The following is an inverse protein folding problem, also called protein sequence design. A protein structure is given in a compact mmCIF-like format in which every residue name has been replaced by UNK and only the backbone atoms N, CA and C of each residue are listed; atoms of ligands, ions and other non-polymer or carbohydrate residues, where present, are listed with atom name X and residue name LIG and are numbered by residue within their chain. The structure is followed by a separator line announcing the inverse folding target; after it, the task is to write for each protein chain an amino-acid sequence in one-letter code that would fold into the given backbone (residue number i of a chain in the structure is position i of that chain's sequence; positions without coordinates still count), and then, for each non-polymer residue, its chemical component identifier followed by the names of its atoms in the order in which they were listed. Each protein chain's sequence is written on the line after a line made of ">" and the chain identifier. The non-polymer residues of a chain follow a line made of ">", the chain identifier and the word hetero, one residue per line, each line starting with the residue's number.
data_IF_017908931167
#
_entry.id   IF_017908931167
#
_cell.length_a   1.000
_cell.length_b   1.000
_cell.length_c   1.000
_cell.angle_alpha   90.00
_cell.angle_beta   90.00
_cell.angle_gamma   90.00
#
_symmetry.space_group_name_H-M   'P 1'
#
loop_
_entity.id
_entity.type
_entity.pdbx_description
1 polymer ?
#
# COMPACT_ATOMS: atom_id res chain seq x y z
N UNK A 1 -3.67 -39.39 -13.64
CA UNK A 1 -4.01 -38.06 -14.49
C UNK A 1 -3.34 -37.03 -13.06
N UNK A 2 -2.63 -35.88 -13.57
CA UNK A 2 -1.68 -35.15 -12.69
C UNK A 2 -2.91 -33.91 -12.06
N UNK A 3 -3.11 -33.98 -10.88
CA UNK A 3 -3.52 -32.71 -10.44
C UNK A 3 -3.50 -31.42 -10.81
N UNK A 4 -4.83 -30.62 -10.95
CA UNK A 4 -4.43 -28.98 -11.13
C UNK A 4 -3.10 -28.49 -10.50
N UNK A 5 -2.99 -28.78 -9.16
CA UNK A 5 -1.62 -27.91 -8.57
C UNK A 5 -0.28 -28.55 -9.32
N UNK A 6 -0.24 -29.67 -9.43
CA UNK A 6 0.69 -30.68 -10.46
C UNK A 6 1.21 -29.93 -11.47
N UNK A 7 0.06 -29.97 -12.25
CA UNK A 7 0.05 -29.41 -13.59
C UNK A 7 0.92 -28.00 -13.72
N UNK A 8 0.02 -27.19 -12.79
CA UNK A 8 0.83 -25.98 -12.64
C UNK A 8 2.31 -25.68 -12.39
N UNK A 9 2.38 -26.69 -11.25
CA UNK A 9 4.39 -26.55 -10.97
C UNK A 9 4.97 -27.05 -12.01
N UNK A 10 3.96 -27.99 -12.75
CA UNK A 10 5.33 -28.52 -14.16
C UNK A 10 5.05 -26.99 -15.25
N UNK A 11 4.54 -27.10 -15.49
CA UNK A 11 3.73 -25.31 -16.43
C UNK A 11 5.31 -24.31 -15.52
N UNK A 12 4.86 -23.87 -14.59
CA UNK A 12 5.78 -22.78 -14.03
C UNK A 12 7.61 -23.66 -14.39
N UNK A 13 7.72 -24.94 -13.64
CA UNK A 13 8.82 -24.99 -14.11
C UNK A 13 9.79 -25.20 -15.63
N UNK A 14 8.82 -25.12 -16.36
CA UNK A 14 9.18 -25.90 -17.72
C UNK A 14 9.74 -24.37 -18.41
N UNK A 15 8.58 -23.19 -17.82
CA UNK A 15 8.18 -22.04 -18.32
C UNK A 15 9.94 -21.25 -18.10
N UNK A 16 10.22 -21.18 -16.22
CA UNK A 16 11.76 -21.42 -15.82
C UNK A 16 12.56 -21.68 -16.76
N UNK A 17 12.56 -23.04 -17.13
CA UNK A 17 13.78 -23.65 -17.80
C UNK A 17 13.95 -23.17 -19.48
N UNK A 18 12.98 -23.04 -19.75
CA UNK A 18 13.09 -22.62 -21.60
C UNK A 18 13.36 -20.98 -21.42
N UNK A 19 13.04 -20.43 -20.62
CA UNK A 19 13.47 -18.88 -20.26
C UNK A 19 15.06 -18.71 -20.06
N UNK A 20 15.55 -19.69 -18.75
CA UNK A 20 16.98 -19.62 -18.79
C UNK A 20 17.82 -20.45 -20.40
N UNK A 21 17.37 -21.52 -21.13
CA UNK A 21 18.07 -21.90 -21.90
C UNK A 21 17.68 -20.61 -22.58
N UNK A 22 17.59 -19.77 -22.94
CA UNK A 22 17.40 -18.76 -24.21
C UNK A 22 18.08 -17.61 -23.14
N UNK A 23 18.60 -17.60 -22.36
CA UNK A 23 19.49 -16.52 -21.60
C UNK A 23 18.41 -15.31 -20.92
N UNK A 24 17.17 -15.47 -20.57
CA UNK A 24 16.10 -15.01 -19.87
C UNK A 24 16.66 -14.83 -18.39
N UNK A 25 16.22 -13.79 -17.69
CA UNK A 25 16.35 -14.12 -15.70
C UNK A 25 14.93 -14.34 -15.72
N UNK A 26 14.42 -14.88 -14.71
CA UNK A 26 12.77 -15.48 -14.24
C UNK A 26 12.93 -15.21 -12.55
N UNK A 27 12.07 -14.69 -12.62
CA UNK A 27 11.15 -14.10 -11.16
C UNK A 27 9.45 -13.97 -11.42
N UNK A 28 8.94 -14.81 -10.12
CA UNK A 28 7.67 -14.07 -9.65
C UNK A 28 6.61 -15.07 -10.63
N UNK A 29 7.01 -15.83 -11.02
CA UNK A 29 6.26 -17.04 -12.12
C UNK A 29 6.54 -16.03 -14.26
N UNK A 30 7.48 -15.13 -14.19
CA UNK A 30 7.42 -14.53 -15.61
C UNK A 30 8.79 -14.48 -15.62
N UNK A 31 9.13 -14.39 -17.02
CA UNK A 31 10.61 -14.72 -17.85
C UNK A 31 10.86 -13.33 -18.05
N UNK A 32 12.42 -12.58 -18.14
CA UNK A 32 12.51 -10.94 -18.72
C UNK A 32 14.05 -11.19 -19.00
N UNK A 33 14.11 -10.01 -19.65
CA UNK A 33 15.27 -9.85 -20.13
C UNK A 33 15.46 -7.79 -19.53
N UNK A 34 16.78 -7.65 -19.40
CA UNK A 34 16.79 -5.89 -19.24
C UNK A 34 18.01 -5.75 -20.24
N UNK A 35 17.62 -4.67 -20.66
CA UNK A 35 19.00 -4.05 -22.05
C UNK A 35 19.53 -3.05 -21.32
N UNK A 36 20.01 -2.24 -22.53
CA UNK A 36 20.85 -0.76 -21.62
C UNK A 36 19.28 0.15 -21.58
N UNK A 37 18.43 -0.28 -22.24
CA UNK A 37 17.13 0.97 -22.41
C UNK A 37 15.81 0.29 -21.65
N UNK A 38 15.95 -0.71 -21.92
CA UNK A 38 14.56 -2.05 -21.57
C UNK A 38 14.33 -2.58 -20.57
N UNK A 39 12.93 -3.26 -19.99
CA UNK A 39 12.86 -4.05 -19.42
C UNK A 39 11.81 -4.85 -20.52
N UNK A 40 12.30 -6.02 -20.97
CA UNK A 40 10.84 -6.49 -21.18
C UNK A 40 10.07 -8.20 -20.43
N UNK A 41 8.94 -7.96 -20.22
CA UNK A 41 8.83 -9.10 -19.77
C UNK A 41 7.66 -10.02 -20.29
N UNK A 42 8.06 -11.26 -20.35
CA UNK A 42 7.26 -12.20 -20.66
C UNK A 42 6.29 -13.12 -19.53
N UNK A 43 5.37 -13.11 -19.50
CA UNK A 43 4.15 -13.85 -18.94
C UNK A 43 3.30 -14.80 -19.30
N UNK A 44 3.00 -15.71 -18.82
CA UNK A 44 2.05 -16.77 -18.72
C UNK A 44 1.52 -17.63 -18.46
N UNK A 45 -0.01 -17.60 -18.31
CA UNK A 45 -0.91 -18.11 -17.54
C UNK A 45 -2.29 -19.43 -17.92
N UNK A 46 -2.80 -19.96 -17.37
CA UNK A 46 -3.65 -20.88 -17.84
C UNK A 46 -5.02 -20.11 -17.98
N UNK A 47 -5.84 -19.61 -19.34
CA UNK A 47 -6.86 -18.70 -19.19
C UNK A 47 -8.18 -20.83 -19.57
N UNK A 48 -9.01 -20.13 -18.71
CA UNK A 48 -10.06 -21.09 -18.67
C UNK A 48 -11.54 -20.49 -18.74
N UNK A 49 -12.60 -20.61 -19.77
CA UNK A 49 -13.25 -20.54 -20.16
C UNK A 49 -14.47 -21.58 -19.86
N UNK A 50 -15.56 -21.32 -18.70
CA UNK A 50 -16.70 -22.22 -18.61
C UNK A 50 -16.90 -23.25 -19.81
N UNK A 51 -16.76 -24.00 -19.80
CA UNK A 51 -17.08 -25.21 -21.00
C UNK A 51 -16.65 -25.28 -22.71
N UNK A 52 -15.12 -24.89 -22.05
CA UNK A 52 -14.43 -25.06 -23.31
C UNK A 52 -13.35 -26.86 -22.88
N UNK A 53 -13.01 -27.59 -23.90
CA UNK A 53 -12.92 -28.80 -23.88
C UNK A 53 -11.43 -28.94 -23.66
N UNK A 54 -10.63 -27.99 -24.13
CA UNK A 54 -9.63 -27.51 -24.39
C UNK A 54 -8.99 -26.80 -23.87
N UNK A 55 -7.36 -26.68 -22.52
CA UNK A 55 -6.98 -25.36 -22.18
C UNK A 55 -6.20 -24.76 -22.64
N UNK A 56 -6.19 -23.35 -22.81
CA UNK A 56 -5.89 -22.40 -23.53
C UNK A 56 -4.65 -21.73 -22.50
N UNK A 57 -3.74 -21.59 -23.28
CA UNK A 57 -2.55 -20.59 -21.92
C UNK A 57 -2.79 -19.36 -23.04
N UNK A 58 -2.77 -18.16 -22.12
CA UNK A 58 -2.67 -16.70 -22.89
C UNK A 58 -1.00 -16.73 -22.21
N UNK A 59 -0.54 -15.70 -23.24
CA UNK A 59 0.68 -15.28 -22.89
C UNK A 59 0.77 -13.62 -23.35
N UNK A 60 1.83 -13.06 -22.56
CA UNK A 60 1.99 -11.46 -22.77
C UNK A 60 3.49 -11.29 -22.47
N UNK A 61 3.67 -10.33 -23.45
CA UNK A 61 5.21 -9.46 -23.68
C UNK A 61 4.98 -8.00 -23.66
N UNK A 62 5.75 -7.57 -22.19
CA UNK A 62 5.61 -6.21 -22.38
C UNK A 62 6.87 -5.68 -21.90
N UNK A 63 7.07 -4.14 -22.63
CA UNK A 63 8.35 -3.39 -22.69
C UNK A 63 8.25 -2.13 -21.97
N UNK A 64 9.07 -1.95 -20.65
CA UNK A 64 8.89 -0.53 -20.23
C UNK A 64 10.65 0.28 -20.05
N UNK A 65 11.02 1.04 -20.23
CA UNK A 65 12.25 2.04 -20.39
C UNK A 65 12.81 1.60 -18.55
N UNK A 66 13.80 1.34 -18.21
CA UNK A 66 14.38 0.92 -17.37
C UNK A 66 14.03 1.85 -15.81
N UNK A 67 14.74 3.13 -16.46
CA UNK A 67 14.61 4.85 -16.11
C UNK A 67 13.04 4.82 -15.56
N UNK A 68 11.63 4.21 -16.09
CA UNK A 68 10.77 4.75 -15.59
C UNK A 68 10.26 4.35 -14.38
N UNK A 69 11.06 3.04 -13.56
CA UNK A 69 10.72 2.65 -12.42
C UNK A 69 11.71 3.45 -11.03
N UNK A 70 12.89 4.16 -11.72
CA UNK A 70 13.66 4.73 -11.33
C UNK A 70 13.25 6.35 -10.57
N UNK A 71 12.34 6.69 -11.33
CA UNK A 71 11.66 7.92 -11.35
C UNK A 71 10.59 7.83 -10.25
N UNK A 72 9.60 6.63 -10.94
CA UNK A 72 8.47 6.29 -9.87
C UNK A 72 8.95 5.91 -8.22
N UNK A 73 10.22 5.67 -8.05
CA UNK A 73 10.86 5.05 -6.61
C UNK A 73 10.93 6.41 -6.17
N UNK A 74 11.44 7.60 -6.77
CA UNK A 74 12.16 8.27 -6.68
C UNK A 74 11.55 9.52 -5.81
N UNK A 75 10.04 9.35 -6.45
CA UNK A 75 8.97 10.54 -6.46
C UNK A 75 8.22 9.50 -5.21
N UNK A 76 7.82 8.39 -5.48
CA UNK A 76 6.78 7.90 -4.42
C UNK A 76 7.09 6.96 -3.21
N UNK A 77 8.56 6.70 -3.14
CA UNK A 77 9.44 6.28 -2.19
C UNK A 77 11.13 6.80 -1.79
N UNK A 78 11.01 8.07 -1.86
CA UNK A 78 12.21 8.56 -2.09
C UNK A 78 13.27 8.22 -1.17
N UNK A 79 12.40 7.35 0.59
CA UNK A 79 13.03 7.25 1.92
C UNK A 79 13.68 5.77 1.41
N UNK A 80 13.13 5.05 1.21
CA UNK A 80 12.72 3.25 1.07
C UNK A 80 13.92 2.73 0.58
N UNK A 81 14.25 1.51 1.61
CA UNK A 81 15.98 0.75 0.99
C UNK A 81 15.03 -0.30 0.43
N UNK A 82 14.87 -0.05 -1.17
CA UNK A 82 14.63 -0.76 -2.25
C UNK A 82 15.82 -1.77 -1.97
N UNK A 83 16.70 -2.37 -1.64
CA UNK A 83 17.89 -3.22 -1.57
C UNK A 83 18.86 -3.15 -2.87
N UNK A 84 18.98 -4.10 -2.79
CA UNK A 84 20.60 -3.99 -3.77
C UNK A 84 20.42 -4.47 -5.37
N UNK A 85 21.46 -4.16 -6.18
CA UNK A 85 20.78 -3.70 -8.02
C UNK A 85 20.12 -5.01 -8.15
N UNK A 86 20.55 -6.44 -7.58
CA UNK A 86 18.97 -7.20 -8.03
C UNK A 86 17.93 -7.01 -7.46
N UNK A 87 17.61 -6.82 -6.27
CA UNK A 87 16.80 -6.94 -5.94
C UNK A 87 15.47 -5.67 -6.26
N UNK A 88 15.98 -4.93 -6.86
CA UNK A 88 15.73 -3.84 -7.74
C UNK A 88 15.12 -4.01 -8.82
N UNK A 89 16.48 -4.73 -9.38
CA UNK A 89 15.70 -5.46 -10.72
C UNK A 89 14.58 -6.10 -10.96
N UNK A 90 14.39 -7.12 -9.91
CA UNK A 90 12.71 -7.87 -9.64
C UNK A 90 12.16 -6.92 -9.06
N UNK A 91 12.41 -6.06 -8.61
CA UNK A 91 10.85 -5.30 -7.82
C UNK A 91 10.34 -4.47 -9.44
N UNK A 92 11.25 -4.30 -10.73
CA UNK A 92 10.53 -3.72 -11.70
C UNK A 92 9.37 -4.82 -12.64
N UNK A 93 9.88 -5.88 -12.13
CA UNK A 93 9.02 -7.28 -12.63
C UNK A 93 7.98 -7.81 -11.80
N UNK A 94 8.15 -7.55 -10.70
CA UNK A 94 6.86 -8.41 -9.57
C UNK A 94 6.64 -7.57 -8.49
N UNK A 95 7.31 -6.47 -7.99
CA UNK A 95 6.68 -5.42 -7.12
C UNK A 95 5.66 -4.67 -7.46
N UNK A 96 4.90 -4.17 -6.41
CA UNK A 96 3.57 -3.70 -6.60
C UNK A 96 3.63 -1.94 -6.65
N UNK A 97 4.86 -1.54 -6.76
CA UNK A 97 5.72 -0.32 -7.13
C UNK A 97 5.96 -0.64 -8.55
N UNK A 98 5.79 -0.65 -9.17
CA UNK A 98 6.38 -0.66 -10.67
C UNK A 98 5.59 -0.66 -11.23
N UNK A 99 6.09 0.22 -12.44
CA UNK A 99 5.47 0.77 -13.82
C UNK A 99 4.87 -0.16 -14.48
N UNK A 100 3.64 -0.35 -15.15
CA UNK A 100 3.27 -1.40 -16.18
C UNK A 100 4.47 -1.05 -17.44
N UNK A 101 4.46 -2.30 -18.11
CA UNK A 101 5.04 -1.99 -19.67
C UNK A 101 4.02 -1.88 -20.48
N UNK A 102 4.23 -1.35 -21.69
CA UNK A 102 3.39 -1.51 -23.39
C UNK A 102 3.24 -2.72 -23.36
N UNK A 103 2.04 -3.41 -23.68
CA UNK A 103 1.86 -4.39 -24.30
C UNK A 103 2.32 -4.24 -25.53
N UNK A 104 3.08 -5.49 -26.14
CA UNK A 104 3.55 -5.25 -27.61
C UNK A 104 3.27 -6.68 -28.42
N UNK A 105 2.66 -7.43 -27.47
CA UNK A 105 2.50 -8.77 -28.14
C UNK A 105 1.77 -9.50 -27.04
N UNK A 106 0.62 -10.26 -27.47
CA UNK A 106 -0.04 -11.28 -26.89
C UNK A 106 -1.43 -12.01 -27.57
N UNK A 107 -1.18 -13.23 -26.71
CA UNK A 107 -1.52 -14.43 -27.56
C UNK A 107 -2.01 -15.55 -26.84
N UNK A 108 -2.65 -16.56 -27.69
CA UNK A 108 -3.37 -17.52 -26.82
C UNK A 108 -2.88 -18.91 -27.82
N UNK A 109 -2.12 -20.04 -27.03
CA UNK A 109 -2.18 -21.16 -27.30
C UNK A 109 -2.70 -22.08 -26.81
N UNK A 110 -2.82 -23.22 -28.01
CA UNK A 110 -3.76 -24.50 -27.87
C UNK A 110 -2.84 -25.34 -27.09
N UNK A 111 -3.37 -26.08 -26.20
CA UNK A 111 -2.60 -27.32 -25.26
C UNK A 111 -3.07 -28.75 -25.40
N UNK A 112 -3.05 -29.72 -26.67
CA UNK A 112 -3.55 -30.86 -26.66
C UNK A 112 -3.65 -31.70 -25.44
N UNK A 113 -2.16 -31.79 -25.32
CA UNK A 113 -1.90 -32.25 -23.65
C UNK A 113 -1.16 -31.45 -23.26
N UNK A 114 -2.10 -30.55 -21.58
CA UNK A 114 -1.31 -30.09 -20.89
C UNK A 114 -0.06 -30.94 -19.98
N UNK A 115 -0.17 -32.20 -19.93
CA UNK A 115 1.44 -32.74 -19.41
C UNK A 115 2.22 -32.68 -20.09
N UNK A 116 2.39 -32.12 -21.19
CA UNK A 116 3.30 -31.80 -22.52
C UNK A 116 3.37 -30.29 -22.47
N UNK A 117 3.92 -29.26 -21.84
CA UNK A 117 3.90 -28.12 -22.26
C UNK A 117 5.12 -27.48 -23.37
N UNK A 118 6.10 -28.32 -23.37
CA UNK A 118 7.24 -28.04 -24.40
C UNK A 118 7.38 -27.00 -25.19
N UNK A 119 6.42 -27.86 -26.48
CA UNK A 119 5.68 -27.65 -27.52
C UNK A 119 5.20 -25.61 -27.48
N UNK A 120 4.52 -25.85 -26.78
CA UNK A 120 3.67 -24.64 -26.49
C UNK A 120 4.80 -23.47 -25.82
N UNK A 121 4.89 -23.86 -24.98
CA UNK A 121 6.26 -22.89 -24.16
C UNK A 121 7.39 -22.07 -24.95
N UNK A 122 7.87 -22.96 -25.48
CA UNK A 122 8.75 -22.52 -27.09
C UNK A 122 8.54 -21.35 -28.11
N UNK A 123 7.07 -22.02 -28.63
CA UNK A 123 6.40 -21.08 -29.15
C UNK A 123 5.86 -19.89 -28.57
N UNK A 124 5.28 -20.11 -27.88
CA UNK A 124 5.38 -18.33 -26.86
C UNK A 124 6.66 -17.72 -26.57
N UNK A 125 7.84 -18.25 -26.27
CA UNK A 125 8.82 -17.72 -26.05
C UNK A 125 8.98 -17.20 -27.46
N UNK A 126 8.92 -17.64 -28.49
CA UNK A 126 9.31 -17.12 -29.93
C UNK A 126 9.06 -15.90 -30.48
N UNK A 127 7.70 -16.01 -30.29
CA UNK A 127 6.66 -14.84 -30.40
C UNK A 127 7.18 -13.42 -29.34
N UNK A 128 7.65 -13.85 -28.00
CA UNK A 128 7.89 -13.14 -27.34
C UNK A 128 8.70 -12.52 -27.68
N UNK A 129 10.02 -12.94 -27.65
CA UNK A 129 11.66 -12.54 -28.93
C UNK A 129 11.45 -11.30 -29.78
N UNK A 130 10.76 -11.86 -31.07
CA UNK A 130 10.09 -11.66 -32.58
C UNK A 130 9.46 -10.34 -31.91
N UNK A 131 8.94 -10.21 -31.06
CA UNK A 131 7.64 -8.82 -30.23
C UNK A 131 8.78 -8.29 -30.22
N UNK A 132 9.76 -8.17 -28.95
CA UNK A 132 10.39 -7.56 -28.19
C UNK A 132 11.96 -7.10 -29.52
N UNK A 133 12.46 -8.09 -30.13
CA UNK A 133 13.24 -7.41 -31.15
C UNK A 133 12.94 -6.33 -32.38
N UNK A 134 11.71 -6.35 -32.86
CA UNK A 134 10.65 -5.43 -33.28
C UNK A 134 10.17 -4.42 -32.65
N UNK A 135 10.29 -4.47 -31.59
CA UNK A 135 9.97 -2.95 -30.78
C UNK A 135 10.78 -2.44 -30.47
N UNK A 136 11.83 -3.08 -29.62
CA UNK A 136 13.69 -2.24 -29.73
C UNK A 136 13.89 -2.22 -30.91
N UNK A 137 13.93 -2.30 -31.87
CA UNK A 137 14.32 -1.89 -33.36
C UNK A 137 13.75 -0.43 -33.99
N UNK A 138 12.30 -0.75 -33.59
CA UNK A 138 11.77 0.18 -33.78
C UNK A 138 11.81 2.01 -33.26
N UNK A 139 11.97 1.24 -31.67
CA UNK A 139 11.79 2.32 -30.50
C UNK A 139 13.28 2.21 -29.76
N UNK A 140 14.23 2.74 -30.10
CA UNK A 140 16.00 2.43 -29.76
C UNK A 140 15.98 3.25 -28.62
N UNK A 141 14.83 4.06 -28.06
CA UNK A 141 15.46 5.36 -26.87
C UNK A 141 13.79 5.16 -26.16
N UNK A 142 14.22 6.15 -25.07
CA UNK A 142 13.16 6.67 -24.24
C UNK A 142 11.98 7.63 -25.19
N UNK A 143 12.78 8.58 -26.02
CA UNK A 143 11.44 9.25 -26.55
C UNK A 143 10.89 9.25 -27.88
N UNK A 144 11.48 7.80 -28.30
CA UNK A 144 10.57 7.19 -29.47
C UNK A 144 9.88 6.08 -28.24
N UNK A 145 10.19 6.02 -27.63
CA UNK A 145 8.80 5.25 -26.66
C UNK A 145 7.84 5.76 -26.21
N UNK A 146 8.19 7.23 -25.96
CA UNK A 146 7.08 8.31 -25.36
C UNK A 146 6.17 8.47 -26.36
N UNK A 147 6.72 8.34 -28.10
CA UNK A 147 5.97 8.24 -29.03
C UNK A 147 4.87 7.19 -28.89
N UNK A 148 5.30 5.65 -28.83
CA UNK A 148 4.78 4.58 -28.83
C UNK A 148 3.58 5.10 -28.10
N UNK A 149 3.52 5.27 -26.78
CA UNK A 149 3.04 5.38 -25.04
C UNK A 149 1.79 6.22 -25.60
N UNK A 150 2.21 7.33 -26.75
CA UNK A 150 1.01 8.18 -26.95
C UNK A 150 0.13 8.05 -28.01
N UNK A 151 1.00 7.21 -29.09
CA UNK A 151 -0.14 6.36 -30.11
C UNK A 151 -1.28 5.29 -29.83
N UNK A 152 -1.37 5.22 -28.60
CA UNK A 152 -2.11 4.55 -27.75
C UNK A 152 -3.20 4.69 -27.90
N UNK A 153 -4.55 3.93 -28.87
CA UNK A 153 -6.12 4.47 -28.96
C UNK A 153 -6.30 5.06 -27.66
N UNK A 154 -7.41 6.23 -28.15
CA UNK A 154 -8.28 7.29 -27.41
C UNK A 154 -9.02 6.41 -25.85
N UNK A 155 -9.02 5.38 -26.01
CA UNK A 155 -10.27 4.69 -25.04
C UNK A 155 -8.91 4.15 -23.61
N UNK A 156 -7.82 3.67 -24.82
CA UNK A 156 -7.01 2.75 -23.60
C UNK A 156 -5.93 4.52 -23.06
N UNK A 157 -5.86 5.32 -23.99
CA UNK A 157 -4.68 6.68 -23.42
C UNK A 157 -5.02 6.97 -21.94
N UNK A 158 -6.26 7.36 -21.99
CA UNK A 158 -6.93 7.50 -20.70
C UNK A 158 -6.82 6.85 -19.58
N UNK A 159 -6.19 5.48 -19.80
CA UNK A 159 -6.74 4.38 -18.63
C UNK A 159 -5.43 5.11 -17.59
N UNK A 160 -5.08 4.84 -16.51
CA UNK A 160 -4.00 5.08 -15.09
C UNK A 160 -3.26 4.96 -15.48
N UNK A 161 -2.80 3.54 -15.62
CA UNK A 161 -1.93 2.73 -15.62
C UNK A 161 -0.56 3.39 -17.21
N UNK A 162 -1.51 3.91 -18.28
CA UNK A 162 -1.27 4.31 -19.53
C UNK A 162 -0.76 5.94 -19.36
N UNK A 163 -1.81 6.50 -19.08
CA UNK A 163 -1.56 7.96 -17.85
C UNK A 163 0.20 8.28 -16.84
N UNK A 164 -0.10 7.35 -16.28
CA UNK A 164 1.01 7.17 -15.42
C UNK A 164 2.58 6.55 -16.03
N UNK A 165 2.36 5.82 -17.01
CA UNK A 165 3.36 5.32 -17.90
C UNK A 165 3.71 6.84 -18.96
N UNK A 166 3.23 7.59 -19.34
CA UNK A 166 3.40 8.78 -20.24
C UNK A 166 3.79 9.89 -19.41
N UNK A 167 3.60 10.07 -17.99
CA UNK A 167 3.91 11.33 -17.26
C UNK A 167 5.64 10.93 -16.98
N UNK A 168 5.72 8.98 -16.59
CA UNK A 168 6.94 9.23 -16.24
C UNK A 168 8.01 9.45 -17.61
N UNK A 169 7.43 9.15 -18.61
CA UNK A 169 8.33 8.99 -20.05
C UNK A 169 8.55 10.38 -20.31
N UNK A 170 7.54 11.49 -20.23
CA UNK A 170 8.03 12.72 -20.11
C UNK A 170 8.91 13.26 -19.43
N UNK A 171 8.83 12.83 -17.88
CA UNK A 171 10.09 12.86 -16.98
C UNK A 171 11.47 12.28 -17.36
N UNK A 172 11.49 11.20 -18.02
CA UNK A 172 12.39 10.79 -18.41
C UNK A 172 13.12 11.30 -19.84
N UNK A 173 12.61 12.34 -20.75
CA UNK A 173 12.92 12.62 -22.08
C UNK A 173 13.30 14.30 -21.62
N UNK A 174 13.30 14.78 -20.21
CA UNK A 174 13.24 15.77 -19.19
C UNK A 174 12.28 16.85 -20.04
N UNK A 175 11.38 16.51 -20.12
CA UNK A 175 10.13 17.56 -20.01
C UNK A 175 8.88 17.51 -18.98
N UNK A 176 9.80 18.01 -17.96
CA UNK A 176 8.96 18.26 -16.82
C UNK A 176 7.45 19.03 -16.90
N UNK A 177 7.81 20.32 -17.75
CA UNK A 177 6.78 20.87 -17.33
C UNK A 177 5.03 20.06 -17.98
N UNK A 178 5.44 19.61 -19.33
CA UNK A 178 4.50 18.66 -19.58
C UNK A 178 4.12 17.00 -19.00
N UNK A 179 4.99 17.06 -18.16
CA UNK A 179 4.60 15.68 -17.00
C UNK A 179 3.75 16.39 -15.72
N UNK A 180 4.43 17.35 -15.67
CA UNK A 180 3.89 18.01 -14.27
C UNK A 180 2.11 18.50 -14.68
N UNK A 181 2.13 19.39 -15.74
CA UNK A 181 0.89 19.70 -16.41
C UNK A 181 -0.31 18.70 -16.68
N UNK A 182 0.24 17.14 -16.65
CA UNK A 182 -0.65 16.35 -17.25
C UNK A 182 -1.07 15.21 -16.12
N UNK A 183 -0.28 15.47 -14.97
CA UNK A 183 -0.50 15.22 -13.57
C UNK A 183 -0.98 16.02 -13.20
N UNK A 184 -1.47 17.30 -13.44
CA UNK A 184 -1.92 18.47 -12.83
C UNK A 184 -3.63 18.06 -13.68
N UNK A 185 -3.57 18.08 -14.78
CA UNK A 185 -5.12 17.75 -15.65
C UNK A 185 -5.49 16.30 -14.94
N UNK A 186 -5.32 15.33 -14.97
CA UNK A 186 -5.56 14.09 -13.84
C UNK A 186 -6.22 14.28 -12.43
N UNK A 187 -5.40 15.21 -11.70
CA UNK A 187 -6.07 15.36 -10.27
C UNK A 187 -7.03 16.18 -10.22
N UNK A 188 -6.79 17.37 -11.53
CA UNK A 188 -8.40 18.09 -11.82
C UNK A 188 -9.82 17.50 -12.27
N UNK A 189 -9.27 16.37 -12.67
CA UNK A 189 -10.60 15.60 -12.90
C UNK A 189 -10.95 14.16 -11.83
N UNK A 190 -10.23 14.27 -11.11
CA UNK A 190 -10.75 13.27 -9.64
C UNK A 190 -9.78 11.84 -9.73
N UNK A 191 -8.98 11.81 -10.98
CA UNK A 191 -8.18 10.70 -11.20
C UNK A 191 -6.87 10.87 -10.08
N UNK A 192 -6.28 9.65 -9.37
CA UNK A 192 -4.94 9.72 -8.75
C UNK A 192 -3.90 9.14 -8.69
N UNK A 193 -4.75 8.26 -10.40
CA UNK A 193 -3.19 7.29 -10.68
C UNK A 193 -3.58 5.38 -9.84
N UNK A 194 -2.78 5.07 -10.71
CA UNK A 194 -3.11 3.64 -10.21
C UNK A 194 -2.20 2.67 -8.66
N UNK A 195 -1.43 3.89 -8.55
CA UNK A 195 -1.35 3.47 -7.05
C UNK A 195 -1.28 4.73 -6.08
N UNK A 196 -1.41 4.15 -4.57
CA UNK A 196 -1.12 5.20 -3.58
C UNK A 196 -0.54 4.78 -2.30
N UNK A 197 -0.07 5.48 -1.62
CA UNK A 197 0.85 5.30 -0.61
C UNK A 197 0.85 6.28 0.46
N UNK A 198 1.60 6.38 1.86
CA UNK A 198 1.77 7.02 2.89
C UNK A 198 1.59 8.52 2.81
N UNK A 199 2.47 8.89 1.92
CA UNK A 199 2.31 10.57 1.35
C UNK A 199 1.41 10.96 0.39
N UNK A 200 0.77 10.31 -0.23
CA UNK A 200 -0.20 10.31 -1.36
C UNK A 200 -0.54 9.65 -2.37
N UNK A 201 -1.19 9.64 -3.22
CA UNK A 201 -1.13 9.38 -4.75
C UNK A 201 0.13 9.33 -5.70
N UNK A 202 -0.06 8.78 -6.68
CA UNK A 202 1.02 8.59 -7.62
C UNK A 202 1.08 10.08 -8.48
N UNK A 203 -0.06 10.08 -9.07
CA UNK A 203 -0.07 11.25 -10.09
C UNK A 203 0.16 12.74 -8.88
N UNK A 204 -0.75 12.80 -7.69
CA UNK A 204 -0.36 13.74 -6.62
C UNK A 204 1.26 13.85 -6.67
N UNK A 205 2.24 13.02 -6.13
CA UNK A 205 3.48 12.99 -5.85
C UNK A 205 4.18 13.09 -6.84
N UNK A 206 3.75 12.89 -8.11
CA UNK A 206 4.80 13.03 -9.58
C UNK A 206 4.24 14.31 -10.16
N UNK A 207 2.96 15.14 -9.89
CA UNK A 207 2.57 16.70 -10.23
C UNK A 207 3.79 17.28 -9.57
N UNK A 208 3.59 16.61 -8.08
CA UNK A 208 4.93 17.86 -7.36
C UNK A 208 6.53 17.25 -7.92
N UNK A 209 6.70 16.67 -7.78
CA UNK A 209 8.32 15.77 -7.96
C UNK A 209 8.46 16.74 -9.23
N UNK A 210 7.46 17.72 -10.17
CA UNK A 210 7.57 18.22 -11.79
C UNK A 210 7.75 19.61 -11.61
N UNK A 211 7.66 19.88 -10.37
CA UNK A 211 7.38 21.73 -9.36
C UNK A 211 8.90 22.15 -9.15
N UNK A 212 9.43 23.44 -9.31
CA UNK A 212 10.64 24.17 -8.43
C UNK A 212 10.46 23.39 -7.04
N UNK A 213 12.04 23.50 -6.60
CA UNK A 213 11.94 22.54 -5.43
C UNK A 213 11.94 23.70 -4.27
N UNK A 214 11.53 24.91 -4.26
CA UNK A 214 10.50 25.26 -3.12
C UNK A 214 9.11 24.54 -2.57
N UNK A 215 8.31 24.73 -4.06
CA UNK A 215 7.07 24.01 -3.95
C UNK A 215 7.20 22.69 -3.50
N UNK A 216 8.12 22.06 -3.82
CA UNK A 216 8.06 20.48 -3.61
C UNK A 216 8.87 20.51 -1.96
N UNK A 217 9.11 21.31 -1.34
CA UNK A 217 9.91 21.59 0.10
C UNK A 217 8.37 22.23 0.83
N UNK A 218 7.84 22.90 0.40
CA UNK A 218 6.40 22.84 1.12
C UNK A 218 5.53 22.11 0.90
N UNK A 219 5.70 21.45 0.19
CA UNK A 219 5.05 19.79 -0.05
C UNK A 219 5.33 19.10 0.95
N UNK A 220 6.49 18.90 1.39
CA UNK A 220 7.09 17.58 1.98
C UNK A 220 7.53 18.15 3.36
N UNK A 221 7.03 19.49 3.76
CA UNK A 221 6.75 19.94 5.16
C UNK A 221 5.44 19.65 5.44
N UNK A 222 4.38 20.19 4.46
CA UNK A 222 3.14 19.35 4.81
C UNK A 222 2.72 18.24 5.00
N UNK A 223 2.94 17.43 3.91
CA UNK A 223 2.95 15.84 4.19
C UNK A 223 3.91 14.86 5.18
N UNK A 224 4.68 15.89 6.41
CA UNK A 224 5.77 15.45 7.23
C UNK A 224 4.82 14.83 7.76
N UNK A 225 4.98 12.95 8.25
CA UNK A 225 4.41 12.26 9.16
C UNK A 225 4.44 12.80 10.48
N UNK A 226 3.12 13.00 11.04
CA UNK A 226 3.02 13.18 12.39
C UNK A 226 2.28 12.34 13.52
N UNK A 227 2.33 11.28 13.08
CA UNK A 227 1.41 9.33 14.29
C UNK A 227 2.16 9.03 13.26
N UNK A 228 1.78 7.81 14.29
CA UNK A 228 2.24 6.26 14.08
C UNK A 228 0.89 6.08 14.41
N UNK A 229 -0.12 5.11 13.72
CA UNK A 229 -1.03 4.32 13.72
C UNK A 229 -0.64 2.59 13.82
N UNK A 230 -0.67 2.18 14.95
CA UNK A 230 -0.12 0.60 15.32
C UNK A 230 -1.60 -0.17 15.47
N UNK A 231 -1.85 -1.00 14.44
CA UNK A 231 -2.53 -1.77 14.58
C UNK A 231 -2.36 -2.92 14.94
N UNK A 232 -2.75 -3.84 16.48
CA UNK A 232 -2.33 -4.83 17.06
C UNK A 232 -3.65 -5.89 16.64
N UNK A 233 -3.69 -7.34 16.30
CA UNK A 233 -3.94 -8.33 15.83
C UNK A 233 -3.66 -9.79 16.52
N UNK A 234 -3.80 -10.39 17.26
CA UNK A 234 -3.59 -11.96 17.03
C UNK A 234 -3.41 -12.37 16.15
N UNK A 235 -4.86 -12.39 15.30
CA UNK A 235 -4.77 -13.08 14.04
C UNK A 235 -4.31 -12.51 12.72
N UNK A 236 -4.08 -11.68 13.01
CA UNK A 236 -3.00 -10.85 11.02
C UNK A 236 -1.94 -10.45 12.02
N UNK A 237 -0.83 -10.20 13.13
CA UNK A 237 -0.06 -9.99 13.83
C UNK A 237 -0.23 -8.50 13.67
N UNK A 238 0.85 -7.59 14.08
CA UNK A 238 1.07 -6.05 14.05
C UNK A 238 1.42 -5.77 13.09
N UNK A 239 0.62 -4.59 13.01
CA UNK A 239 0.70 -3.40 11.47
C UNK A 239 1.37 -2.36 11.87
N UNK A 240 1.91 -1.52 11.58
CA UNK A 240 2.16 0.16 11.46
C UNK A 240 2.43 0.61 10.49
N UNK A 241 2.02 1.99 10.32
CA UNK A 241 1.73 3.10 9.25
C UNK A 241 1.85 4.26 9.59
N UNK A 242 2.91 5.38 9.28
CA UNK A 242 2.72 6.90 9.97
C UNK A 242 1.81 7.43 8.81
N UNK A 243 1.16 8.02 9.54
CA UNK A 243 0.16 9.14 9.27
C UNK A 243 0.87 10.59 9.29
N UNK A 244 0.51 11.55 7.83
CA UNK A 244 0.68 12.90 7.67
C UNK A 244 -0.43 13.59 8.41
N UNK A 245 -0.14 14.20 8.94
CA UNK A 245 -1.78 15.45 9.52
C UNK A 245 -2.18 16.29 8.73
N UNK A 246 -3.53 16.05 8.70
CA UNK A 246 -4.42 16.01 7.58
C UNK A 246 -4.91 14.99 6.15
N UNK A 247 -4.72 14.04 6.65
CA UNK A 247 -4.38 13.30 5.29
C UNK A 247 -4.94 11.92 5.65
N UNK A 248 -6.07 11.98 6.55
CA UNK A 248 -6.55 10.87 7.08
C UNK A 248 -7.30 10.83 6.04
N UNK A 249 -7.94 9.92 5.15
CA UNK A 249 -9.44 9.10 4.69
C UNK A 249 -10.06 9.48 5.20
N UNK A 250 -11.45 9.68 4.95
CA UNK A 250 -12.57 9.78 5.99
C UNK A 250 -12.75 8.20 6.02
N UNK A 251 -13.25 8.30 7.15
CA UNK A 251 -13.74 7.01 7.82
C UNK A 251 -12.98 5.79 7.90
N UNK A 252 -11.26 6.07 7.70
CA UNK A 252 -10.21 5.53 7.74
C UNK A 252 -10.21 4.61 9.48
N UNK A 253 -10.03 5.62 10.19
CA UNK A 253 -10.22 5.22 11.80
C UNK A 253 -11.33 4.11 12.07
N UNK A 254 -12.10 4.34 11.96
CA UNK A 254 -14.36 3.89 11.71
C UNK A 254 -14.18 2.67 11.06
N UNK A 255 -13.48 2.27 9.85
CA UNK A 255 -13.22 1.01 9.39
C UNK A 255 -12.28 0.12 9.98
N UNK A 256 -11.44 0.85 10.83
CA UNK A 256 -10.42 -0.76 11.46
C UNK A 256 -11.36 -1.00 13.18
N UNK A 257 -11.85 0.01 13.64
CA UNK A 257 -12.68 0.25 14.89
C UNK A 257 -13.97 -1.43 14.74
N UNK A 258 -14.60 -0.85 13.35
CA UNK A 258 -15.72 -2.14 13.40
C UNK A 258 -15.11 -3.15 12.99
N UNK A 259 -14.11 -3.95 12.98
CA UNK A 259 -13.56 -4.82 12.96
C UNK A 259 -13.28 -5.92 14.37
N UNK A 260 -13.55 -4.83 15.89
CA UNK A 260 -13.60 -5.38 17.10
C UNK A 260 -14.53 -6.19 17.04
N UNK A 261 -14.12 -7.36 17.87
CA UNK A 261 -15.01 -8.72 18.24
C UNK A 261 -15.09 -9.75 19.06
N UNK A 262 -13.85 -8.71 19.90
CA UNK A 262 -13.79 -9.33 21.63
C UNK A 262 -13.25 -10.50 21.70
N UNK A 263 -12.72 -11.47 20.71
CA UNK A 263 -11.97 -12.49 20.24
C UNK A 263 -10.43 -12.10 19.86
N UNK A 264 -9.85 -11.70 19.10
CA UNK A 264 -8.85 -11.28 18.45
C UNK A 264 -8.37 -10.08 19.86
N UNK A 265 -7.20 -10.46 20.13
CA UNK A 265 -6.14 -9.37 20.72
C UNK A 265 -6.03 -8.00 20.08
N UNK A 266 -7.25 -7.27 19.65
CA UNK A 266 -7.18 -6.30 18.61
C UNK A 266 -7.16 -4.97 19.51
N UNK A 267 -5.80 -4.25 18.86
CA UNK A 267 -5.45 -2.85 19.56
C UNK A 267 -5.71 -1.89 18.38
N UNK A 268 -6.51 -0.88 18.49
CA UNK A 268 -5.94 0.20 17.32
C UNK A 268 -5.18 1.52 18.53
N UNK A 269 -4.39 1.47 18.20
CA UNK A 269 -2.92 3.33 19.03
C UNK A 269 -3.31 4.13 17.83
N UNK A 270 -2.93 5.07 18.45
CA UNK A 270 -2.03 6.12 17.61
C UNK A 270 -1.54 6.73 18.71
N UNK A 271 -0.27 7.21 18.39
CA UNK A 271 0.98 7.83 19.05
C UNK A 271 1.85 9.04 17.95
N UNK A 272 1.71 10.21 18.28
CA UNK A 272 2.67 11.12 17.92
C UNK A 272 4.13 10.75 17.57
N UNK A 273 4.52 11.42 16.54
CA UNK A 273 5.97 10.92 16.53
C UNK A 273 7.00 11.78 17.23
N UNK A 274 7.68 11.24 18.08
CA UNK A 274 8.71 11.81 18.76
C UNK A 274 7.87 12.54 20.31
N UNK A 275 6.85 11.74 20.53
CA UNK A 275 6.30 11.59 22.09
C UNK A 275 5.67 10.49 21.89
N UNK A 276 6.74 8.97 22.53
CA UNK A 276 5.94 7.70 22.50
C UNK A 276 5.22 7.79 24.14
N UNK A 277 5.01 8.69 24.92
CA UNK A 277 4.31 8.62 26.08
C UNK A 277 2.78 8.98 26.10
N UNK A 278 2.44 9.72 24.95
CA UNK A 278 1.18 10.29 24.54
C UNK A 278 0.80 9.70 23.82
N UNK A 279 -0.23 8.79 23.65
CA UNK A 279 -1.20 7.94 22.88
C UNK A 279 -2.48 7.89 23.15
N UNK A 280 -3.10 7.66 22.20
CA UNK A 280 -4.84 7.52 22.02
C UNK A 280 -4.64 6.20 21.69
N UNK A 281 -5.45 4.87 22.42
CA UNK A 281 -5.71 3.75 22.13
C UNK A 281 -6.98 2.88 22.21
N UNK A 282 -7.65 1.94 21.81
CA UNK A 282 -8.64 1.41 21.76
C UNK A 282 -8.83 0.02 22.04
N UNK A 283 -9.89 -0.60 22.67
CA UNK A 283 -9.80 -1.68 22.63
C UNK A 283 -11.49 -2.09 23.02
N UNK A 284 -11.89 -2.87 22.33
CA UNK A 284 -13.31 -3.63 22.76
C UNK A 284 -14.09 -4.95 21.87
N UNK A 285 -15.03 -5.06 22.73
CA UNK A 285 -15.87 -6.63 22.26
C UNK A 285 -16.54 -6.35 21.35
N UNK A 286 -16.89 -6.00 20.70
CA UNK A 286 -17.47 -4.91 19.08
C UNK A 286 -17.57 -4.21 18.65
N UNK A 287 -18.29 -3.59 17.46
CA UNK A 287 -18.51 -2.21 16.92
C UNK A 287 -19.40 -1.38 17.46
N UNK A 288 -19.51 -1.94 18.59
CA UNK A 288 -20.77 -1.22 19.68
C UNK A 288 -20.45 -1.04 21.09
N UNK A 289 -18.38 -1.55 21.43
CA UNK A 289 -18.63 -1.93 22.81
C UNK A 289 -17.10 -2.03 22.50
N UNK A 290 -16.64 -0.48 22.42
CA UNK A 290 -15.40 -0.04 22.63
C UNK A 290 -14.78 0.95 23.65
N UNK A 291 -13.64 0.77 24.05
CA UNK A 291 -13.14 1.54 25.24
C UNK A 291 -12.33 2.93 24.81
N UNK A 292 -11.71 3.59 25.10
CA UNK A 292 -11.10 4.38 24.36
C UNK A 292 -10.21 5.20 25.60
N UNK A 293 -8.30 4.81 25.63
CA UNK A 293 -7.80 5.34 26.56
C UNK A 293 -7.12 6.12 26.17
N UNK A 294 -6.37 7.35 26.74
CA UNK A 294 -5.54 8.21 26.29
C UNK A 294 -4.57 8.61 27.30
N UNK A 295 -2.75 8.15 26.91
CA UNK A 295 -2.09 8.71 27.62
C UNK A 295 -1.31 9.85 27.61
N UNK A 296 -1.22 10.93 28.75
CA UNK A 296 -0.72 11.85 28.27
C UNK A 296 0.40 12.49 29.52
N UNK A 297 1.40 13.40 29.73
CA UNK A 297 1.73 13.73 30.85
C UNK A 297 1.02 14.36 31.44
N UNK A 298 1.77 14.70 33.26
CA UNK A 298 0.43 14.77 34.09
C UNK A 298 0.69 13.60 35.39
N UNK A 299 0.00 14.47 36.35
CA UNK A 299 -0.82 13.23 37.53
C UNK A 299 0.49 13.39 39.03
N UNK A 300 1.18 15.02 38.91
CA UNK A 300 2.21 15.06 39.98
C UNK A 300 1.62 14.90 41.07
N UNK A 301 -0.26 14.73 41.64
CA UNK A 301 -0.77 14.48 42.46
C UNK A 301 -1.33 13.76 42.70
N UNK A 302 -0.47 12.43 42.56
CA UNK A 302 0.12 10.81 42.04
C UNK A 302 0.93 10.60 42.64
N UNK A 303 1.61 11.38 42.49
CA UNK A 303 3.60 11.39 42.11
C UNK A 303 3.94 10.62 41.35
N UNK A 304 3.47 10.77 39.76
CA UNK A 304 3.31 10.29 38.57
C UNK A 304 3.94 11.27 37.53
N UNK A 305 4.46 11.15 36.66
CA UNK A 305 4.81 11.96 35.50
C UNK A 305 3.69 11.78 34.16
N UNK A 306 3.28 10.68 33.89
CA UNK A 306 2.58 10.21 33.02
C UNK A 306 1.36 9.67 33.91
N UNK A 307 0.37 9.72 32.79
CA UNK A 307 -1.08 9.11 33.27
C UNK A 307 -1.88 8.72 32.25
N UNK A 308 -2.38 7.28 32.56
CA UNK A 308 -3.61 6.36 31.39
C UNK A 308 -5.13 6.89 32.12
N UNK A 309 -5.65 7.42 30.79
CA UNK A 309 -6.60 7.91 31.61
C UNK A 309 -8.26 6.98 30.50
N UNK A 310 -9.33 6.24 31.12
CA UNK A 310 -9.90 5.91 30.58
C UNK A 310 -10.92 7.25 30.30
N UNK A 311 -11.42 7.24 29.28
CA UNK A 311 -11.72 8.29 28.42
C UNK A 311 -13.41 8.02 28.46
N UNK A 312 -14.87 8.94 29.12
CA UNK A 312 -15.58 8.94 29.55
C UNK A 312 -16.66 9.94 28.47
N UNK A 313 -17.74 10.09 28.43
CA UNK A 313 -18.84 10.82 27.64
C UNK A 313 -18.36 12.57 28.81
N UNK A 314 -19.10 13.37 28.46
CA UNK A 314 -19.15 14.28 29.06
C UNK A 314 -20.25 14.29 30.19
N UNK A 315 -19.48 15.18 31.84
CA UNK A 315 -20.48 14.81 33.21
C UNK A 315 -20.36 14.07 33.33
N UNK A 316 -19.86 12.80 33.24
CA UNK A 316 -19.66 11.26 33.44
C UNK A 316 -19.19 10.50 34.93
N UNK A 317 -18.33 11.90 35.36
CA UNK A 317 -17.28 11.68 36.87
C UNK A 317 -17.99 11.10 37.74
N UNK A 318 -17.75 9.64 38.16
CA UNK A 318 -17.92 8.83 39.09
C UNK A 318 -19.09 7.46 39.11
N UNK A 319 -19.44 8.02 37.83
CA UNK A 319 -20.52 6.59 37.23
C UNK A 319 -19.53 5.00 37.97
N UNK A 320 -20.82 4.13 37.99
CA UNK A 320 -20.78 2.39 38.43
C UNK A 320 -19.76 2.03 37.13
N UNK A 321 -18.78 1.01 37.43
CA UNK A 321 -17.97 0.42 36.67
C UNK A 321 -18.91 -0.81 36.46
N UNK A 322 -20.06 -0.74 35.90
CA UNK A 322 -20.82 -2.26 35.77
C UNK A 322 -20.88 -2.81 34.28
N UNK A 323 -20.29 -2.12 33.44
CA UNK A 323 -20.36 -2.60 32.09
C UNK A 323 -18.98 -3.29 32.01
N UNK A 324 -19.09 -4.79 31.23
CA UNK A 324 -18.15 -5.60 30.87
C UNK A 324 -17.67 -5.08 29.72
N UNK A 325 -15.99 -5.00 29.42
CA UNK A 325 -15.79 -5.19 27.88
C UNK A 325 -15.14 -6.58 28.29
N UNK A 326 -15.48 -7.83 27.27
CA UNK A 326 -14.55 -8.83 27.09
C UNK A 326 -13.45 -8.82 26.30
N UNK A 327 -12.46 -8.48 26.87
CA UNK A 327 -10.83 -9.06 25.83
C UNK A 327 -10.79 -10.59 26.24
N UNK A 328 -9.86 -11.16 24.79
CA UNK A 328 -9.76 -12.33 25.24
C UNK A 328 -8.81 -12.83 26.33
N UNK A 329 -8.06 -12.07 27.07
CA UNK A 329 -7.39 -12.42 27.98
C UNK A 329 -7.85 -11.82 29.18
N UNK A 330 -8.62 -11.23 29.12
CA UNK A 330 -9.32 -10.31 30.52
C UNK A 330 -10.99 -9.26 30.37
N UNK A 331 -11.69 -9.45 31.84
CA UNK A 331 -12.89 -8.78 31.57
C UNK A 331 -12.55 -7.07 32.36
N UNK A 332 -12.58 -6.40 31.43
CA UNK A 332 -12.82 -4.87 32.41
C UNK A 332 -14.07 -4.44 32.24
N UNK A 333 -14.11 -3.95 33.78
CA UNK A 333 -14.99 -3.35 33.99
C UNK A 333 -15.58 -1.97 33.97
N UNK A 334 -16.06 -0.72 32.83
CA UNK A 334 -15.99 0.37 32.84
C UNK A 334 -17.58 1.06 32.78
N UNK A 335 -17.63 2.23 33.37
CA UNK A 335 -19.02 2.56 33.04
C UNK A 335 -19.70 2.88 31.42
N UNK A 336 -21.17 2.85 31.66
CA UNK A 336 -22.06 3.18 30.56
C UNK A 336 -21.06 4.22 29.65
N UNK A 337 -20.72 5.06 30.75
CA UNK A 337 -20.08 6.21 29.70
C UNK A 337 -18.89 6.29 29.05
N UNK A 338 -18.04 5.15 29.43
CA UNK A 338 -17.00 5.18 28.68
C UNK A 338 -16.86 4.01 27.75
N UNK A 339 -18.09 3.55 27.22
CA UNK A 339 -18.36 2.49 25.95
C UNK A 339 -19.66 3.74 25.32
N UNK A 340 -18.78 3.38 24.30
CA UNK A 340 -18.47 4.31 22.73
C UNK A 340 -18.80 2.92 21.47
N UNK A 341 -19.73 3.54 20.84
CA UNK A 341 -19.44 2.52 19.36
C UNK A 341 -18.58 3.48 18.64
N UNK A 342 -18.82 2.93 17.04
CA UNK A 342 -17.39 2.97 16.40
C UNK A 342 -17.07 4.32 15.61
N UNK A 343 -18.56 4.97 15.40
CA UNK A 343 -18.45 6.15 15.07
C UNK A 343 -18.33 7.37 16.07
N UNK A 344 -18.14 7.18 17.44
CA UNK A 344 -18.01 7.86 18.17
C UNK A 344 -16.37 8.01 18.74
N UNK A 345 -15.85 6.61 18.92
CA UNK A 345 -14.66 6.19 18.66
C UNK A 345 -13.82 6.59 17.79
N UNK A 346 -14.12 6.64 16.74
CA UNK A 346 -13.65 7.24 15.20
C UNK A 346 -13.54 8.75 15.28
N UNK A 347 -14.53 9.60 15.71
CA UNK A 347 -14.47 10.77 15.91
C UNK A 347 -13.34 11.53 17.33
N UNK A 348 -13.09 10.47 18.45
CA UNK A 348 -11.89 10.92 19.17
C UNK A 348 -10.41 10.51 18.25
N UNK A 349 -10.54 9.43 17.62
CA UNK A 349 -9.15 9.45 17.12
C UNK A 349 -8.82 10.48 15.81
N UNK A 350 -9.92 11.16 15.57
CA UNK A 350 -9.84 12.05 14.18
C UNK A 350 -9.45 13.40 15.24
N UNK A 351 -9.78 13.60 15.92
CA UNK A 351 -9.70 14.58 17.08
C UNK A 351 -8.16 14.84 17.52
N UNK A 352 -7.68 13.49 18.09
CA UNK A 352 -6.79 13.54 18.80
C UNK A 352 -5.65 13.61 17.51
N UNK A 353 -5.87 12.84 16.56
CA UNK A 353 -5.05 13.17 15.14
C UNK A 353 -4.61 14.35 14.94
N UNK A 354 -5.52 14.98 14.78
CA UNK A 354 -5.73 17.02 13.88
C UNK A 354 -5.32 17.93 15.05
N UNK A 355 -5.84 17.22 16.20
CA UNK A 355 -5.61 18.65 17.36
C UNK A 355 -4.11 18.19 18.87
N UNK A 356 -3.40 16.93 18.26
CA UNK A 356 -2.79 16.37 19.47
C UNK A 356 -3.54 16.70 21.29
N UNK A 357 -5.41 15.94 21.06
CA UNK A 357 -5.71 16.65 22.01
C UNK A 357 -7.07 15.67 21.49
N UNK A 358 -7.81 15.48 22.95
CA UNK A 358 -9.32 14.62 22.10
C UNK A 358 -9.92 15.89 23.13
N UNK A 359 -11.54 15.97 23.11
CA UNK A 359 -12.62 17.31 23.42
C UNK A 359 -12.33 17.18 25.32
N UNK A 360 -11.91 18.97 25.65
CA UNK A 360 -12.34 18.92 26.71
C UNK A 360 -13.20 18.98 27.75
N UNK A 361 -14.20 18.78 26.93
CA UNK A 361 -15.68 17.95 27.40
C UNK A 361 -15.59 16.30 27.78
N UNK A 362 -14.95 15.33 27.58
CA UNK A 362 -14.98 14.35 27.86
C UNK A 362 -14.19 14.18 28.91
N UNK A 363 -15.04 13.22 30.18
CA UNK A 363 -14.22 13.29 31.24
C UNK A 363 -13.49 12.09 31.05
N UNK A 364 -12.30 12.49 32.35
CA UNK A 364 -10.85 11.33 31.89
C UNK A 364 -11.16 10.93 33.53
N UNK A 365 -11.03 9.18 33.69
CA UNK A 365 -10.79 8.50 34.98
C UNK A 365 -9.20 8.12 35.08
N UNK A 366 -8.43 8.62 36.04
CA UNK A 366 -7.18 7.68 35.86
C UNK A 366 -7.65 6.03 35.74
N UNK A 367 -6.45 5.57 35.53
CA UNK A 367 -6.15 4.07 35.77
C UNK A 367 -4.55 4.02 35.61
N UNK A 368 -3.86 3.99 35.42
CA UNK A 368 -2.52 3.71 35.74
C UNK A 368 -1.61 5.31 35.64
N UNK A 369 -0.56 5.09 36.29
CA UNK A 369 0.37 6.39 36.48
C UNK A 369 1.47 5.76 36.12
N UNK A 370 2.79 6.68 35.63
CA UNK A 370 4.19 6.10 35.24
C UNK A 370 4.91 7.42 35.96
N UNK A 371 5.90 6.75 36.92
CA UNK A 371 6.63 7.60 37.53
C UNK A 371 7.93 8.23 36.56
N UNK A 372 9.08 8.31 37.08
CA UNK A 372 9.89 9.16 36.02
C UNK A 372 11.38 8.09 35.62
N UNK A 373 11.21 7.27 36.67
CA UNK A 373 12.10 5.96 36.36
C UNK A 373 10.97 4.72 35.43
N UNK A 374 9.73 4.93 35.37
CA UNK A 374 9.31 4.12 34.77
C UNK A 374 8.13 3.27 35.36
N UNK A 375 8.42 2.77 36.69
CA UNK A 375 7.59 2.31 37.50
C UNK A 375 6.02 2.62 37.27
N UNK A 376 5.43 1.62 36.68
CA UNK A 376 3.72 1.43 37.01
C UNK A 376 3.34 1.48 38.04
N UNK A 377 2.39 2.61 38.40
CA UNK A 377 1.62 3.01 39.20
C UNK A 377 0.14 2.54 39.37
N UNK A 378 -0.38 1.27 39.72
CA UNK A 378 -2.28 1.65 39.69
C UNK A 378 -3.05 2.52 40.39
N UNK A 379 -3.92 3.42 39.70
CA UNK A 379 -4.90 4.63 40.10
C UNK A 379 -6.00 4.52 40.04
N UNK A 380 -6.84 3.00 39.77
CA UNK A 380 -7.69 2.80 39.78
C UNK A 380 -8.54 3.07 41.41
#
# INVERSE_FOLDING_TARGET
>A
MPTAKELRKLWDQRIKDECKARGLRFVGGSGFQADAVYLSVFSASRWATKGEAVPRWRWTATIKPLVLDEILWAAFMPDEDLGGPLKRLNLRVNGWFAVDGLDVGSGFVEVPDPAQPGTAVAAMLDEFERARSEFVAAHPDVATYLKAAQSLPAEQAGWPRNRLREILSLIAVGDRDAAGALADAELAEGEHGPMSGPRGSVFELLSVSCKPADVQAEYWEKVKPTHRLTLVSGTSGQFTVTLAAGRERDGSFDRRLRKFNGRDDFALILTPIGDEDTYLQAAGSGPDRITVEIRKPGGQQWGVESVRYVVGRPGSAGSALDQPIELPTSTQMVSATEVFDADEAAALFTDFYRRGSIPETCALRPAEGWTADGTNVDLR
#
